data_IF_413384323853
#
_entry.id   IF_413384323853
#
_cell.length_a   1.000
_cell.length_b   1.000
_cell.length_c   1.000
_cell.angle_alpha   90.00
_cell.angle_beta   90.00
_cell.angle_gamma   90.00
#
_symmetry.space_group_name_H-M   'P 1'
#
loop_
_entity.id
_entity.type
_entity.pdbx_description
1 polymer ?
#
# COMPACT_ATOMS: atom_id res chain seq x y z
N UNK A 1 6.51 14.29 10.65
CA UNK A 1 6.43 15.09 9.99
C UNK A 1 6.21 15.66 8.25
N UNK A 2 5.87 16.35 8.05
CA UNK A 2 4.76 17.15 6.84
C UNK A 2 5.23 16.22 5.42
N UNK A 3 6.32 16.21 5.04
CA UNK A 3 7.24 15.29 3.73
C UNK A 3 6.87 14.32 3.66
N UNK A 4 7.06 13.35 4.48
CA UNK A 4 6.69 11.99 4.60
C UNK A 4 4.87 11.50 3.80
N UNK A 5 3.96 12.71 4.32
CA UNK A 5 2.88 12.91 2.99
C UNK A 5 2.61 12.15 2.11
N UNK A 6 3.39 12.78 1.29
CA UNK A 6 3.36 12.86 -0.59
C UNK A 6 3.67 11.30 -0.78
N UNK A 7 4.55 10.55 -0.07
CA UNK A 7 4.34 9.01 -0.38
C UNK A 7 3.94 7.80 0.40
N UNK A 8 2.92 9.01 1.41
CA UNK A 8 2.14 7.93 2.18
C UNK A 8 0.29 7.95 0.82
N UNK A 9 0.17 9.20 0.20
CA UNK A 9 -0.96 9.58 -0.53
C UNK A 9 -0.41 8.91 -1.69
N UNK A 10 0.37 8.67 -2.34
CA UNK A 10 1.14 7.93 -3.52
C UNK A 10 0.92 6.55 -2.95
N UNK A 11 0.95 6.01 -1.95
CA UNK A 11 0.83 4.36 -1.93
C UNK A 11 -0.45 4.08 -1.20
N UNK A 12 -1.44 5.14 -0.72
CA UNK A 12 -2.69 4.61 -0.52
C UNK A 12 -3.09 4.59 -1.83
N UNK A 13 -3.20 5.61 -2.92
CA UNK A 13 -3.62 5.82 -4.52
C UNK A 13 -2.98 4.36 -5.05
N UNK A 14 -2.09 4.10 -5.43
CA UNK A 14 -1.77 3.36 -5.65
C UNK A 14 -2.37 1.26 -5.28
N UNK A 15 -2.03 1.20 -4.21
CA UNK A 15 -3.30 0.27 -3.44
C UNK A 15 -4.72 0.26 -3.52
N UNK A 16 -5.46 1.51 -4.21
CA UNK A 16 -6.62 1.71 -4.59
C UNK A 16 -7.00 1.16 -5.88
N UNK A 17 -5.78 1.00 -6.70
CA UNK A 17 -5.69 1.15 -8.49
C UNK A 17 -5.67 -0.19 -8.23
N UNK A 18 -4.74 -1.04 -7.24
CA UNK A 18 -4.01 -2.31 -7.52
C UNK A 18 -5.24 -2.83 -7.24
N UNK A 19 -6.55 -2.68 -6.56
CA UNK A 19 -7.86 -3.50 -6.12
C UNK A 19 -8.22 -3.37 -6.94
N UNK A 20 -8.59 -2.20 -7.87
CA UNK A 20 -9.45 -2.02 -8.71
C UNK A 20 -8.96 -2.75 -10.55
N UNK A 21 -7.51 -2.75 -10.47
CA UNK A 21 -7.05 -3.91 -11.48
C UNK A 21 -7.63 -5.30 -10.93
N UNK A 22 -7.29 -5.55 -9.95
CA UNK A 22 -7.96 -7.04 -9.82
C UNK A 22 -9.00 -7.45 -9.53
N UNK A 23 -9.99 -6.40 -9.59
CA UNK A 23 -11.55 -6.65 -9.87
C UNK A 23 -11.70 -6.66 -10.98
N UNK A 24 -11.07 -5.68 -12.38
CA UNK A 24 -11.45 -5.73 -13.76
C UNK A 24 -10.81 -7.26 -14.16
N UNK A 25 -9.37 -7.58 -13.66
CA UNK A 25 -9.29 -8.91 -13.96
C UNK A 25 -10.03 -10.47 -13.53
N UNK A 26 -10.72 -9.75 -12.26
CA UNK A 26 -11.83 -11.31 -11.52
C UNK A 26 -12.90 -11.09 -12.62
N UNK A 27 -12.89 -9.70 -13.48
CA UNK A 27 -14.50 -10.17 -14.27
C UNK A 27 -14.26 -10.26 -15.52
N UNK A 28 -13.24 -10.39 -15.82
CA UNK A 28 -12.13 -10.61 -17.06
C UNK A 28 -11.85 -12.23 -17.48
N UNK A 29 -11.56 -12.76 -16.38
CA UNK A 29 -11.30 -14.45 -16.57
C UNK A 29 -12.45 -15.04 -16.35
N UNK A 30 -13.87 -14.09 -15.40
CA UNK A 30 -15.41 -14.83 -15.35
C UNK A 30 -15.72 -14.47 -16.97
N UNK A 31 -15.20 -14.25 -17.48
CA UNK A 31 -16.27 -13.53 -18.80
C UNK A 31 -16.95 -12.64 -18.70
N UNK A 32 -17.44 -12.50 -17.69
CA UNK A 32 -18.38 -11.23 -17.19
C UNK A 32 -18.46 -9.87 -18.25
N UNK A 33 -19.84 -9.43 -18.01
CA UNK A 33 -19.86 -8.00 -18.48
C UNK A 33 -18.91 -7.41 -17.73
N UNK A 34 -17.85 -6.39 -18.76
CA UNK A 34 -17.14 -5.14 -18.46
C UNK A 34 -17.60 -4.19 -19.42
N UNK A 35 -17.03 -2.87 -19.36
CA UNK A 35 -16.87 -2.15 -20.29
C UNK A 35 -15.72 -1.48 -20.40
N UNK A 36 -15.56 -1.26 -22.18
CA UNK A 36 -14.17 -1.06 -22.49
C UNK A 36 -13.41 0.22 -21.80
N UNK A 37 -14.82 1.41 -21.61
CA UNK A 37 -14.13 2.77 -21.37
C UNK A 37 -13.67 2.77 -20.20
N UNK A 38 -13.64 1.05 -18.96
CA UNK A 38 -13.39 1.22 -17.39
C UNK A 38 -11.50 1.43 -17.52
N UNK A 39 -11.23 0.34 -18.79
CA UNK A 39 -9.89 -0.16 -18.76
C UNK A 39 -9.08 0.62 -19.56
N UNK A 40 -9.32 1.53 -20.27
CA UNK A 40 -9.23 3.01 -20.79
C UNK A 40 -8.68 3.97 -20.29
N UNK A 41 -9.83 4.45 -18.76
CA UNK A 41 -9.43 4.94 -17.67
C UNK A 41 -8.25 4.34 -16.74
N UNK A 42 -8.29 3.26 -16.41
CA UNK A 42 -7.54 2.29 -15.69
C UNK A 42 -5.91 3.09 -16.78
N UNK A 43 -6.03 2.56 -17.64
CA UNK A 43 -4.56 2.95 -18.43
C UNK A 43 -4.06 4.44 -18.84
N UNK A 44 -4.78 5.25 -18.52
CA UNK A 44 -5.18 6.59 -18.43
C UNK A 44 -4.42 7.17 -16.65
N UNK A 45 -5.31 6.37 -16.15
CA UNK A 45 -4.29 6.60 -14.67
C UNK A 45 -3.15 6.27 -14.52
N UNK A 46 -2.91 4.86 -15.21
CA UNK A 46 -1.25 4.44 -15.44
C UNK A 46 -0.47 5.09 -16.04
N UNK A 47 -0.64 5.71 -16.94
CA UNK A 47 0.22 7.03 -17.95
C UNK A 47 0.29 7.69 -16.89
N UNK A 48 -0.62 8.63 -16.52
CA UNK A 48 -0.49 9.71 -15.98
C UNK A 48 0.38 9.89 -14.35
N UNK A 49 0.48 8.66 -13.68
CA UNK A 49 0.91 8.72 -12.63
C UNK A 49 2.51 8.42 -12.33
N UNK A 50 3.47 8.10 -13.19
CA UNK A 50 4.81 8.50 -13.37
C UNK A 50 4.86 9.74 -13.12
N UNK A 51 3.96 10.30 -14.07
CA UNK A 51 4.45 12.51 -14.10
C UNK A 51 4.01 12.65 -12.44
N UNK A 52 3.13 12.59 -11.85
CA UNK A 52 2.63 12.66 -10.67
C UNK A 52 3.39 12.56 -9.98
N UNK A 53 3.82 11.16 -9.68
CA UNK A 53 5.00 10.77 -9.10
C UNK A 53 5.96 11.67 -8.69
N UNK A 54 6.76 11.93 -10.10
CA UNK A 54 7.51 13.23 -10.11
C UNK A 54 7.59 14.55 -9.93
N UNK A 55 6.29 14.99 -10.33
CA UNK A 55 5.66 16.22 -9.31
C UNK A 55 6.06 16.29 -8.08
N UNK A 56 5.43 15.26 -7.18
CA UNK A 56 5.20 15.25 -5.52
C UNK A 56 6.49 14.96 -5.32
N UNK A 57 7.79 14.10 -5.85
CA UNK A 57 9.10 14.27 -5.59
C UNK A 57 9.83 15.43 -5.57
N UNK A 58 9.61 16.46 -6.92
CA UNK A 58 10.27 17.13 -6.60
C UNK A 58 9.37 18.31 -5.78
N UNK A 59 8.83 17.92 -6.18
CA UNK A 59 7.79 19.39 -4.54
C UNK A 59 8.25 19.02 -2.94
N UNK A 60 8.15 17.81 -3.02
CA UNK A 60 9.12 17.14 -1.65
C UNK A 60 11.08 17.57 -1.80
N UNK A 61 11.56 18.08 -2.86
CA UNK A 61 12.93 18.50 -2.85
C UNK A 61 12.39 19.83 -2.28
N UNK A 62 11.83 20.79 -3.30
CA UNK A 62 11.55 21.84 -2.57
C UNK A 62 11.46 22.17 -1.21
N UNK A 63 10.67 21.82 -0.82
CA UNK A 63 9.84 22.21 0.34
C UNK A 63 11.05 21.49 1.55
N UNK A 64 11.85 20.27 1.22
CA UNK A 64 12.89 20.23 2.26
C UNK A 64 14.23 20.75 1.85
N UNK A 65 14.47 21.69 1.01
CA UNK A 65 15.70 22.31 0.75
C UNK A 65 15.18 24.22 1.55
N UNK A 66 13.96 24.14 1.70
CA UNK A 66 13.60 25.42 2.09
C UNK A 66 13.38 25.00 3.73
N UNK A 67 13.19 23.99 3.90
CA UNK A 67 13.47 23.67 5.25
C UNK A 67 14.37 24.07 6.25
N UNK A 68 15.21 22.95 5.13
CA UNK A 68 16.71 23.01 5.71
C UNK A 68 17.71 24.29 5.72
N UNK A 69 16.98 25.13 5.05
CA UNK A 69 17.54 27.05 5.09
C UNK A 69 17.34 27.54 6.34
N UNK A 70 16.19 27.70 6.61
CA UNK A 70 15.32 28.07 7.92
C UNK A 70 15.76 27.44 8.93
N UNK A 71 15.99 25.96 9.10
CA UNK A 71 16.79 25.39 10.06
C UNK A 71 18.54 25.21 10.76
N UNK A 72 19.15 25.87 9.22
CA UNK A 72 20.20 25.67 9.09
C UNK A 72 21.42 26.42 10.68
N UNK A 73 20.77 27.16 11.22
CA UNK A 73 21.23 27.78 12.51
C UNK A 73 20.95 27.10 13.39
N UNK A 74 19.62 26.41 13.49
CA UNK A 74 18.67 26.40 14.70
C UNK A 74 19.16 24.85 15.26
N UNK A 75 19.56 24.04 14.79
CA UNK A 75 19.41 22.78 15.73
C UNK A 75 20.12 22.37 16.09
N UNK A 76 21.10 23.60 16.97
CA UNK A 76 22.15 23.20 18.67
C UNK A 76 21.34 23.60 19.39
N UNK A 77 20.48 22.41 19.63
CA UNK A 77 19.97 22.61 21.20
C UNK A 77 19.89 22.66 22.44
N UNK A 78 21.66 22.99 22.49
CA UNK A 78 22.64 23.39 23.43
C UNK A 78 23.03 24.83 23.96
N UNK A 79 22.62 25.57 22.96
CA UNK A 79 23.07 27.04 23.18
C UNK A 79 21.53 27.81 23.17
N UNK A 80 20.29 27.44 23.23
CA UNK A 80 19.34 27.82 23.40
C UNK A 80 19.11 28.98 24.63
N UNK A 81 18.75 30.01 24.42
CA UNK A 81 18.94 30.94 25.20
C UNK A 81 17.00 31.78 25.58
N UNK A 82 16.06 31.55 26.85
CA UNK A 82 14.99 31.85 26.33
C UNK A 82 14.14 32.97 25.83
N UNK A 83 15.53 34.62 25.66
CA UNK A 83 14.72 35.41 24.92
C UNK A 83 14.72 34.85 23.49
N UNK A 84 15.36 34.06 22.84
CA UNK A 84 14.90 33.46 21.09
C UNK A 84 13.85 32.39 21.19
N UNK A 85 13.01 32.23 22.15
CA UNK A 85 11.98 31.42 22.45
C UNK A 85 10.78 31.95 21.09
N UNK A 86 10.63 33.37 21.30
CA UNK A 86 9.40 34.40 20.06
C UNK A 86 10.20 33.40 18.74
N UNK A 87 11.30 33.63 18.39
CA UNK A 87 12.07 33.69 17.27
C UNK A 87 11.93 31.78 16.82
N UNK A 88 12.32 30.76 17.46
CA UNK A 88 11.86 29.84 17.79
C UNK A 88 10.37 29.19 16.97
N UNK A 89 9.73 29.87 18.00
CA UNK A 89 8.30 29.68 17.51
C UNK A 89 8.22 30.51 15.91
N UNK A 90 8.40 31.60 15.56
CA UNK A 90 8.39 32.18 13.98
C UNK A 90 8.88 30.98 13.30
N UNK A 91 9.82 30.71 13.69
CA UNK A 91 11.15 29.54 12.55
C UNK A 91 10.12 28.10 12.63
N UNK A 92 9.47 27.68 13.81
CA UNK A 92 8.24 26.65 13.68
C UNK A 92 7.22 27.03 13.11
N UNK A 93 6.48 27.76 13.16
CA UNK A 93 5.26 28.33 12.46
C UNK A 93 5.54 28.20 10.70
N UNK A 94 6.74 28.92 10.39
CA UNK A 94 7.05 28.49 9.18
C UNK A 94 7.05 27.55 8.70
N UNK A 95 8.13 26.50 8.84
CA UNK A 95 8.10 25.27 8.75
C UNK A 95 6.83 24.68 8.62
N UNK A 96 5.85 24.96 9.89
CA UNK A 96 4.18 23.89 9.59
C UNK A 96 3.97 24.58 8.67
N UNK A 97 3.65 25.80 8.30
CA UNK A 97 3.21 26.24 7.00
C UNK A 97 3.30 25.68 6.01
N UNK A 98 5.03 25.93 5.59
CA UNK A 98 5.32 25.12 4.92
C UNK A 98 4.93 23.39 4.37
N UNK A 99 4.73 22.70 5.34
CA UNK A 99 4.60 21.52 5.77
C UNK A 99 2.68 21.37 5.20
N UNK A 100 1.78 22.37 5.61
CA UNK A 100 0.52 22.51 4.92
C UNK A 100 0.61 22.15 3.83
N UNK A 101 1.66 24.01 2.86
CA UNK A 101 1.27 23.96 1.51
C UNK A 101 1.44 22.81 0.72
N UNK A 102 2.61 22.03 1.52
CA UNK A 102 3.19 20.79 0.70
C UNK A 102 1.62 19.79 0.42
N UNK A 103 1.39 19.33 1.96
CA UNK A 103 -0.06 18.41 1.88
C UNK A 103 -1.32 18.70 1.39
N UNK A 104 -1.58 20.20 0.88
CA UNK A 104 -2.15 20.90 -0.12
C UNK A 104 -1.85 20.67 -1.61
N UNK A 105 -0.67 20.83 -1.86
CA UNK A 105 -0.35 20.62 -3.64
C UNK A 105 -0.07 19.16 -3.80
N UNK A 106 0.35 18.05 -2.86
CA UNK A 106 -0.32 16.76 -2.94
C UNK A 106 -1.39 16.18 -2.98
N UNK A 107 -2.22 17.01 -2.66
CA UNK A 107 -4.04 16.25 -2.35
C UNK A 107 -4.19 17.13 -3.75
N UNK A 108 -3.93 18.01 -4.17
CA UNK A 108 -4.46 18.65 -5.81
C UNK A 108 -3.76 18.00 -6.57
N UNK A 109 -2.98 17.57 -6.49
CA UNK A 109 -1.71 16.61 -7.49
C UNK A 109 -2.42 15.70 -7.68
N UNK A 110 -2.98 14.93 -7.13
CA UNK A 110 -3.79 13.57 -6.82
C UNK A 110 -5.47 13.59 -7.24
N UNK A 111 -6.19 14.80 -7.17
CA UNK A 111 -7.36 14.90 -6.79
C UNK A 111 -7.80 14.48 -8.22
N UNK A 112 -7.76 15.14 -9.30
CA UNK A 112 -7.86 14.47 -10.40
C UNK A 112 -8.11 12.69 -11.10
N UNK A 113 -6.80 12.36 -10.88
CA UNK A 113 -6.75 10.74 -10.52
C UNK A 113 -7.64 10.17 -9.56
N UNK A 114 -7.50 10.96 -8.54
CA UNK A 114 -8.65 9.81 -7.09
C UNK A 114 -9.86 10.11 -7.63
N UNK A 115 -10.48 11.20 -8.35
CA UNK A 115 -11.83 11.47 -9.03
C UNK A 115 -12.17 10.02 -9.98
N UNK A 116 -11.17 10.13 -11.42
CA UNK A 116 -11.67 9.30 -12.11
C UNK A 116 -11.32 7.62 -11.34
N UNK A 117 -10.67 7.29 -10.58
CA UNK A 117 -10.54 5.91 -9.80
C UNK A 117 -11.74 5.42 -9.43
N UNK A 118 -12.21 6.93 -8.22
CA UNK A 118 -13.47 6.65 -7.37
C UNK A 118 -14.55 6.07 -8.54
N UNK A 119 -14.71 6.55 -9.84
CA UNK A 119 -15.62 6.34 -10.30
C UNK A 119 -15.79 5.16 -10.98
N UNK A 120 -14.52 4.79 -11.29
CA UNK A 120 -13.78 3.15 -12.14
C UNK A 120 -14.87 2.25 -10.72
N UNK A 121 -14.18 2.53 -9.83
CA UNK A 121 -14.39 1.84 -8.39
C UNK A 121 -15.81 1.47 -8.67
N UNK A 122 -16.53 2.23 -8.26
CA UNK A 122 -18.06 2.66 -8.02
C UNK A 122 -18.58 1.09 -9.30
N UNK A 123 -18.66 1.20 -10.35
CA UNK A 123 -18.90 0.77 -11.45
C UNK A 123 -18.30 -1.08 -11.55
N UNK A 124 -16.73 -0.71 -11.29
CA UNK A 124 -16.26 -2.35 -11.14
C UNK A 124 -17.42 -2.92 -9.69
N UNK A 125 -17.19 -2.25 -8.35
CA UNK A 125 -18.31 -3.14 -7.39
C UNK A 125 -19.53 -3.39 -7.45
N UNK A 126 -20.11 -2.28 -8.73
CA UNK A 126 -22.19 -2.82 -9.20
C UNK A 126 -21.57 -3.94 -9.86
N UNK A 127 -20.31 -4.06 -10.80
CA UNK A 127 -20.27 -5.56 -11.76
C UNK A 127 -20.10 -6.67 -11.24
N UNK A 128 -19.04 -6.73 -10.07
CA UNK A 128 -18.72 -7.49 -8.73
C UNK A 128 -19.95 -8.14 -8.43
N UNK A 129 -20.67 -7.05 -7.89
CA UNK A 129 -21.96 -7.39 -7.12
C UNK A 129 -23.01 -8.52 -7.92
N UNK A 130 -23.07 -7.96 -8.79
CA UNK A 130 -23.71 -8.73 -9.74
C UNK A 130 -23.07 -10.32 -10.94
N UNK A 131 -22.17 -10.22 -10.46
CA UNK A 131 -21.39 -11.60 -10.33
C UNK A 131 -21.50 -12.48 -9.41
N UNK A 132 -21.49 -11.75 -8.61
CA UNK A 132 -21.80 -13.00 -7.27
C UNK A 132 -23.18 -13.05 -7.38
N UNK A 133 -24.21 -12.41 -7.45
CA UNK A 133 -25.84 -13.02 -7.96
C UNK A 133 -25.50 -13.94 -8.66
N UNK A 134 -24.83 -13.83 -9.42
CA UNK A 134 -25.10 -15.18 -11.00
C UNK A 134 -24.26 -15.56 -10.34
N UNK A 135 -23.41 -15.93 -9.38
CA UNK A 135 -23.04 -17.74 -9.19
C UNK A 135 -23.93 -18.70 -8.72
N UNK A 136 -25.38 -17.90 -8.39
CA UNK A 136 -26.29 -18.96 -8.33
C UNK A 136 -27.05 -20.11 -9.27
N UNK A 137 -27.04 -19.06 -10.86
CA UNK A 137 -26.83 -19.16 -12.18
C UNK A 137 -27.07 -21.11 -12.23
N UNK A 138 -25.29 -21.06 -11.91
CA UNK A 138 -24.24 -22.16 -12.47
C UNK A 138 -24.57 -23.48 -11.24
N UNK A 139 -25.58 -23.40 -10.28
CA UNK A 139 -25.92 -24.71 -9.29
C UNK A 139 -27.14 -24.86 -10.11
N UNK A 140 -27.65 -24.49 -11.22
CA UNK A 140 -29.63 -24.65 -11.41
C UNK A 140 -29.30 -24.81 -12.82
N UNK A 141 -28.21 -24.05 -13.70
CA UNK A 141 -28.21 -23.92 -15.39
C UNK A 141 -26.69 -23.94 -15.80
N UNK A 142 -26.57 -24.03 -17.20
CA UNK A 142 -25.57 -24.04 -17.34
C UNK A 142 -25.64 -22.89 -18.93
N UNK A 143 -24.49 -22.33 -18.79
CA UNK A 143 -24.31 -21.54 -19.87
C UNK A 143 -24.01 -22.35 -21.42
N UNK A 144 -24.85 -21.87 -22.61
CA UNK A 144 -24.23 -21.98 -23.96
C UNK A 144 -22.82 -21.66 -24.29
N UNK A 145 -22.34 -22.56 -25.67
CA UNK A 145 -21.54 -21.98 -26.47
C UNK A 145 -21.53 -20.74 -26.88
N UNK A 146 -20.02 -19.87 -26.46
CA UNK A 146 -21.13 -18.41 -26.47
C UNK A 146 -21.62 -17.80 -25.99
N UNK A 147 -22.32 -18.09 -25.13
CA UNK A 147 -23.26 -17.62 -24.21
C UNK A 147 -22.38 -16.76 -22.65
N UNK A 148 -22.59 -15.68 -22.41
CA UNK A 148 -21.67 -14.50 -21.55
C UNK A 148 -22.82 -14.18 -20.62
N UNK A 149 -22.56 -14.25 -19.18
CA UNK A 149 -23.01 -13.40 -18.27
C UNK A 149 -23.40 -12.10 -17.79
N UNK A 150 -24.19 -11.18 -17.94
CA UNK A 150 -24.45 -10.21 -18.04
C UNK A 150 -25.02 -8.97 -16.76
N UNK A 151 -25.99 -9.66 -16.01
CA UNK A 151 -26.20 -9.29 -14.71
C UNK A 151 -27.49 -10.32 -13.99
N UNK A 152 -27.48 -10.24 -13.03
CA UNK A 152 -28.07 -11.11 -12.12
C UNK A 152 -29.08 -10.17 -11.21
N UNK A 153 -30.62 -10.21 -11.12
CA UNK A 153 -31.31 -9.43 -10.42
C UNK A 153 -32.52 -10.26 -10.29
N UNK A 154 -31.73 -10.16 -8.00
CA UNK A 154 -32.65 -10.78 -7.12
C UNK A 154 -33.96 -9.71 -6.89
N UNK A 155 -34.69 -10.54 -6.27
CA UNK A 155 -36.25 -10.22 -5.89
C UNK A 155 -37.30 -9.62 -6.42
N UNK A 156 -37.39 -10.71 -7.87
CA UNK A 156 -38.00 -10.22 -8.91
C UNK A 156 -39.32 -11.03 -8.65
N UNK A 157 -40.55 -10.02 -8.68
CA UNK A 157 -42.03 -11.18 -8.59
C UNK A 157 -43.02 -10.81 -9.84
N UNK A 158 -42.85 -12.52 -10.45
CA UNK A 158 -43.66 -12.63 -11.52
C UNK A 158 -44.94 -12.13 -10.73
N UNK A 159 -45.91 -11.15 -11.25
CA UNK A 159 -46.93 -10.83 -10.96
C UNK A 159 -48.30 -11.05 -11.86
N UNK A 160 -48.12 -11.74 -13.70
CA UNK A 160 -49.06 -12.28 -14.43
C UNK A 160 -48.50 -12.61 -15.62
N UNK A 161 -48.78 -13.24 -16.13
CA UNK A 161 -48.52 -13.45 -17.70
C UNK A 161 -49.26 -13.98 -18.56
N UNK A 162 -48.97 -13.71 -19.93
CA UNK A 162 -50.36 -14.24 -20.64
C UNK A 162 -49.84 -15.61 -21.28
N UNK A 163 -49.04 -16.17 -20.79
CA UNK A 163 -48.42 -17.94 -20.94
C UNK A 163 -48.00 -18.58 -20.20
N UNK A 164 -47.72 -17.86 -18.98
CA UNK A 164 -47.04 -18.72 -18.24
C UNK A 164 -47.66 -19.33 -16.97
N UNK A 165 -48.04 -21.14 -16.32
CA UNK A 165 -48.82 -21.59 -15.88
C UNK A 165 -48.73 -21.07 -13.98
N UNK A 166 -47.63 -20.57 -14.27
CA UNK A 166 -47.28 -19.62 -12.62
C UNK A 166 -46.14 -18.69 -12.19
N UNK A 167 -47.88 -17.90 -12.69
CA UNK A 167 -47.89 -16.16 -12.88
C UNK A 167 -47.65 -15.55 -11.34
N UNK A 168 -47.13 -16.14 -10.27
CA UNK A 168 -46.91 -15.29 -9.13
C UNK A 168 -45.89 -16.37 -8.30
N UNK A 169 -44.19 -15.98 -8.73
CA UNK A 169 -43.22 -16.63 -7.94
C UNK A 169 -42.43 -15.35 -7.88
N UNK A 170 -41.48 -15.81 -6.78
CA UNK A 170 -40.07 -15.09 -6.05
C UNK A 170 -39.00 -15.47 -6.75
N UNK A 171 -38.17 -14.93 -7.20
CA UNK A 171 -37.04 -15.04 -7.63
C UNK A 171 -35.92 -14.29 -8.20
N UNK A 172 -34.45 -14.68 -8.96
CA UNK A 172 -34.12 -13.85 -9.64
C UNK A 172 -34.25 -14.29 -10.70
N UNK A 173 -34.01 -12.72 -11.59
CA UNK A 173 -34.20 -12.94 -13.42
C UNK A 173 -32.47 -13.23 -13.52
N UNK A 174 -31.96 -13.86 -14.42
CA UNK A 174 -30.58 -13.97 -14.73
C UNK A 174 -30.33 -13.68 -16.40
N UNK A 175 -29.41 -13.06 -16.59
CA UNK A 175 -29.37 -12.08 -18.08
C UNK A 175 -28.11 -12.04 -19.07
N UNK A 176 -28.06 -12.63 -19.68
CA UNK A 176 -26.66 -12.97 -20.41
C UNK A 176 -27.00 -12.56 -21.80
N UNK A 177 -25.92 -12.24 -23.13
CA UNK A 177 -26.09 -12.16 -24.21
C UNK A 177 -26.88 -13.16 -25.14
N UNK A 178 -27.50 -14.08 -24.73
CA UNK A 178 -28.24 -14.48 -25.68
C UNK A 178 -29.79 -14.82 -25.43
N UNK A 179 -29.82 -15.05 -23.96
CA UNK A 179 -31.52 -14.76 -23.09
C UNK A 179 -31.45 -14.30 -21.76
N UNK A 180 -32.57 -14.31 -21.43
CA UNK A 180 -32.84 -14.30 -19.91
C UNK A 180 -34.29 -15.04 -19.56
N UNK A 181 -33.58 -15.95 -18.34
CA UNK A 181 -34.05 -16.71 -17.38
C UNK A 181 -34.20 -16.14 -16.15
N UNK A 182 -35.75 -17.37 -15.69
CA UNK A 182 -36.43 -16.43 -14.03
C UNK A 182 -36.06 -17.74 -13.26
N UNK A 183 -35.27 -17.79 -12.48
CA UNK A 183 -35.25 -18.96 -11.38
C UNK A 183 -35.97 -18.52 -10.11
N UNK A 184 -36.81 -19.36 -9.80
CA UNK A 184 -37.57 -18.97 -8.46
C UNK A 184 -38.09 -19.74 -7.58
N UNK A 185 -38.38 -19.77 -6.70
CA UNK A 185 -38.83 -20.70 -5.44
C UNK A 185 -40.20 -20.80 -5.42
N UNK A 186 -40.62 -22.60 -5.95
CA UNK A 186 -41.78 -22.99 -6.09
C UNK A 186 -42.52 -23.58 -4.95
N UNK A 187 -43.73 -23.81 -4.71
CA UNK A 187 -43.94 -24.82 -3.79
C UNK A 187 -44.26 -23.84 -2.37
N UNK A 188 -45.05 -24.03 -1.81
CA UNK A 188 -45.97 -23.88 -0.55
C UNK A 188 -45.19 -24.48 0.66
N UNK A 189 -45.19 -25.65 0.54
CA UNK A 189 -44.42 -26.73 1.79
C UNK A 189 -43.24 -27.08 1.45
N UNK A 190 -42.78 -27.48 0.51
CA UNK A 190 -41.14 -27.91 0.42
C UNK A 190 -41.35 -26.90 -1.38
N UNK A 191 -40.38 -25.52 -0.55
CA UNK A 191 -40.01 -24.59 -1.21
C UNK A 191 -38.44 -25.79 -2.43
N UNK A 192 -38.72 -25.54 -3.79
CA UNK A 192 -37.94 -26.00 -4.61
C UNK A 192 -37.36 -24.83 -5.73
N UNK A 193 -36.08 -24.90 -5.86
CA UNK A 193 -35.44 -23.46 -6.91
C UNK A 193 -35.98 -24.25 -8.40
N UNK A 194 -36.80 -23.65 -9.16
CA UNK A 194 -37.13 -24.23 -10.62
C UNK A 194 -37.02 -23.00 -11.67
N UNK A 195 -36.52 -22.98 -12.96
CA UNK A 195 -36.28 -22.27 -14.12
C UNK A 195 -37.99 -22.00 -14.11
N UNK A 196 -38.84 -21.19 -13.76
CA UNK A 196 -39.98 -20.83 -14.24
C UNK A 196 -40.33 -20.17 -15.96
N UNK A 197 -39.46 -19.67 -16.48
CA UNK A 197 -39.30 -19.72 -18.09
C UNK A 197 -37.58 -19.41 -18.70
N UNK A 198 -37.62 -19.68 -19.77
CA UNK A 198 -36.21 -19.65 -20.57
C UNK A 198 -36.47 -19.00 -21.62
N UNK A 199 -36.02 -17.72 -21.85
CA UNK A 199 -36.53 -16.82 -23.30
C UNK A 199 -35.37 -16.09 -24.15
N UNK A 200 -34.77 -16.87 -25.24
CA UNK A 200 -34.03 -16.02 -26.47
C UNK A 200 -34.14 -14.60 -26.08
N UNK A 201 -33.15 -13.62 -25.78
CA UNK A 201 -33.06 -11.97 -25.30
C UNK A 201 -34.09 -11.12 -26.62
N UNK A 202 -33.59 -11.94 -28.35
CA UNK A 202 -34.61 -11.89 -29.67
C UNK A 202 -36.30 -12.27 -29.14
N UNK A 203 -36.50 -12.55 -28.65
CA UNK A 203 -37.86 -12.47 -28.18
C UNK A 203 -38.64 -11.19 -27.36
N UNK A 204 -37.65 -10.46 -26.85
CA UNK A 204 -38.19 -9.97 -26.05
C UNK A 204 -38.55 -8.42 -26.74
N UNK A 205 -39.47 -7.42 -26.95
CA UNK A 205 -39.42 -6.54 -27.86
C UNK A 205 -39.44 -5.06 -27.52
N UNK A 206 -40.01 -4.82 -26.16
CA UNK A 206 -39.74 -3.74 -25.65
C UNK A 206 -40.50 -4.50 -23.97
N UNK A 207 -39.31 -3.21 -23.14
CA UNK A 207 -39.93 -2.99 -21.43
C UNK A 207 -40.67 -1.45 -21.48
N UNK A 208 -41.97 -1.78 -21.35
CA UNK A 208 -42.89 -0.80 -20.57
C UNK A 208 -43.03 -0.56 -18.66
N UNK A 209 -43.03 0.84 -18.45
CA UNK A 209 -43.36 0.74 -17.18
C UNK A 209 -45.43 1.00 -16.96
N UNK A 210 -45.85 0.23 -16.35
CA UNK A 210 -47.50 0.23 -16.20
C UNK A 210 -47.59 0.69 -14.75
N UNK A 211 -48.71 0.76 -14.83
CA UNK A 211 -49.24 1.71 -13.67
C UNK A 211 -48.59 2.73 -12.57
N UNK A 212 -49.94 3.96 -12.46
CA UNK A 212 -48.91 5.11 -11.50
C UNK A 212 -48.46 4.82 -10.29
N UNK A 213 -49.26 4.02 -9.15
CA UNK A 213 -49.12 3.89 -7.62
C UNK A 213 -48.06 2.75 -7.44
N UNK A 214 -48.08 1.77 -7.96
CA UNK A 214 -47.33 0.42 -8.41
C UNK A 214 -46.42 0.34 -9.59
N UNK A 215 -45.94 0.69 -10.03
CA UNK A 215 -45.07 0.73 -11.63
C UNK A 215 -44.56 -0.70 -11.55
N UNK A 216 -45.14 -1.53 -12.15
CA UNK A 216 -44.90 -2.58 -12.83
C UNK A 216 -43.99 -2.77 -13.73
N UNK A 217 -42.91 -3.44 -14.54
CA UNK A 217 -42.29 -3.56 -15.85
C UNK A 217 -43.18 -4.97 -16.34
N UNK A 218 -43.83 -4.15 -18.12
CA UNK A 218 -44.51 -4.84 -18.76
C UNK A 218 -42.93 -5.47 -19.77
N UNK A 219 -42.62 -7.04 -19.48
CA UNK A 219 -41.24 -7.40 -20.80
C UNK A 219 -42.49 -7.84 -22.23
N UNK A 220 -42.86 -6.79 -23.21
CA UNK A 220 -43.21 -7.73 -24.21
C UNK A 220 -42.77 -8.74 -25.11
N UNK A 221 -43.23 -9.68 -25.03
CA UNK A 221 -42.47 -11.03 -25.73
C UNK A 221 -42.87 -11.19 -27.02
N UNK A 222 -42.26 -11.85 -27.98
CA UNK A 222 -43.10 -12.22 -28.73
C UNK A 222 -44.50 -13.52 -28.65
N UNK A 223 -44.61 -14.16 -27.43
CA UNK A 223 -45.29 -14.76 -27.57
C UNK A 223 -46.75 -14.32 -26.22
N UNK A 224 -46.40 -13.45 -26.00
CA UNK A 224 -47.48 -12.41 -24.99
C UNK A 224 -46.77 -11.26 -23.86
N UNK A 225 -47.38 -10.79 -23.19
CA UNK A 225 -46.50 -9.72 -22.13
C UNK A 225 -46.54 -10.19 -20.80
N UNK A 226 -45.41 -10.31 -20.15
CA UNK A 226 -44.75 -10.65 -18.72
C UNK A 226 -45.02 -9.38 -17.73
N UNK A 227 -45.73 -9.73 -16.70
CA UNK A 227 -45.62 -8.31 -15.32
C UNK A 227 -44.73 -8.65 -14.64
N UNK A 228 -43.42 -7.86 -14.42
CA UNK A 228 -42.89 -7.96 -13.34
C UNK A 228 -42.85 -6.87 -12.52
N UNK A 229 -43.08 -7.36 -10.66
CA UNK A 229 -42.80 -6.16 -9.56
C UNK A 229 -41.55 -6.20 -9.96
N UNK A 230 -40.83 -5.32 -8.91
CA UNK A 230 -39.32 -5.69 -8.26
C UNK A 230 -38.80 -4.12 -7.57
N UNK A 231 -37.86 -3.80 -6.91
CA UNK A 231 -37.19 -3.15 -6.72
C UNK A 231 -37.20 -1.31 -7.61
N UNK A 232 -37.51 -0.40 -7.25
CA UNK A 232 -37.32 1.09 -8.01
C UNK A 232 -35.83 1.45 -8.79
N UNK A 233 -34.67 0.51 -8.05
CA UNK A 233 -33.30 0.64 -8.91
C UNK A 233 -33.28 -0.54 -9.40
N UNK A 234 -34.07 -1.93 -9.89
CA UNK A 234 -33.91 -2.43 -10.47
C UNK A 234 -34.47 -2.51 -11.67
N UNK A 235 -35.76 -1.39 -11.44
CA UNK A 235 -36.53 -0.59 -12.64
C UNK A 235 -35.89 0.16 -13.40
N UNK A 236 -34.99 1.17 -13.10
CA UNK A 236 -34.65 2.02 -13.63
C UNK A 236 -33.17 1.13 -14.58
N UNK A 237 -32.22 0.17 -13.73
CA UNK A 237 -31.42 -0.39 -14.45
C UNK A 237 -31.70 -1.74 -15.18
N UNK A 238 -32.53 -2.66 -15.49
CA UNK A 238 -32.59 -3.76 -16.27
C UNK A 238 -32.87 -2.93 -17.56
N UNK A 239 -33.79 -2.55 -17.95
CA UNK A 239 -33.72 -1.61 -19.89
C UNK A 239 -32.03 -1.35 -20.03
N UNK A 240 -31.36 -0.66 -19.11
CA UNK A 240 -30.30 -0.53 -19.87
C UNK A 240 -29.18 -2.04 -19.88
N UNK A 241 -29.49 -2.75 -18.93
CA UNK A 241 -28.88 -3.66 -19.12
C UNK A 241 -28.85 -5.13 -19.99
N UNK A 242 -30.52 -4.98 -20.13
CA UNK A 242 -30.89 -5.33 -21.31
C UNK A 242 -30.83 -5.09 -23.03
N UNK A 243 -30.59 -3.46 -23.14
CA UNK A 243 -29.82 -2.79 -24.02
C UNK A 243 -28.67 -3.10 -24.56
N UNK A 244 -27.70 -3.35 -23.18
CA UNK A 244 -26.05 -3.46 -22.95
C UNK A 244 -26.06 -5.34 -23.81
N UNK A 245 -26.95 -6.44 -23.32
CA UNK A 245 -27.08 -7.70 -23.41
C UNK A 245 -27.53 -7.54 -25.15
N UNK A 246 -27.98 -6.87 -25.82
CA UNK A 246 -28.40 -6.91 -27.10
C UNK A 246 -27.79 -6.66 -28.28
N UNK A 247 -26.62 -5.42 -27.60
CA UNK A 247 -25.64 -5.12 -28.21
C UNK A 247 -24.19 -5.36 -27.47
N UNK A 248 -24.06 -6.67 -27.12
CA UNK A 248 -23.08 -7.08 -26.20
C UNK A 248 -21.80 -7.10 -26.89
N UNK A 249 -21.71 -7.34 -28.18
CA UNK A 249 -20.50 -7.20 -29.10
C UNK A 249 -19.30 -6.20 -29.22
N UNK A 250 -20.64 -4.66 -29.22
CA UNK A 250 -19.72 -3.43 -29.11
C UNK A 250 -19.17 -3.18 -27.28
N UNK A 251 -19.43 -3.48 -26.46
CA UNK A 251 -19.25 -3.64 -24.91
C UNK A 251 -17.83 -4.41 -24.44
N UNK A 252 -18.01 -5.55 -24.94
CA UNK A 252 -17.16 -6.51 -24.97
C UNK A 252 -16.12 -6.69 -25.40
N UNK A 253 -14.52 -6.41 -24.54
CA UNK A 253 -13.32 -6.45 -25.44
C UNK A 253 -12.68 -7.44 -25.50
N UNK A 254 -12.87 -8.28 -26.92
CA UNK A 254 -12.26 -9.45 -27.16
C UNK A 254 -10.55 -9.59 -26.86
N UNK A 255 -10.41 -8.65 -26.90
CA UNK A 255 -8.78 -8.74 -26.69
C UNK A 255 -8.43 -8.71 -25.16
N UNK A 256 -7.48 -9.75 -25.05
CA UNK A 256 -7.06 -10.14 -23.65
C UNK A 256 -5.44 -9.89 -23.43
N UNK A 257 -4.74 -9.38 -24.06
CA UNK A 257 -3.40 -8.87 -24.18
C UNK A 257 -3.62 -7.53 -23.87
N UNK A 258 -4.23 -6.61 -24.13
CA UNK A 258 -4.80 -5.50 -23.46
C UNK A 258 -4.81 -5.55 -21.74
N UNK A 259 -5.82 -6.88 -21.41
CA UNK A 259 -6.01 -6.81 -19.57
C UNK A 259 -4.39 -7.39 -18.88
N UNK A 260 -3.57 -8.21 -20.01
CA UNK A 260 -2.04 -8.32 -19.66
C UNK A 260 -1.38 -6.98 -19.26
N UNK A 261 -1.38 -6.65 -20.11
CA UNK A 261 -0.16 -5.09 -20.04
C UNK A 261 -1.03 -4.10 -18.81
N UNK A 262 -2.36 -3.97 -18.54
CA UNK A 262 -2.89 -3.26 -17.58
C UNK A 262 -2.23 -4.02 -16.07
N UNK A 263 -2.36 -5.67 -15.97
CA UNK A 263 -1.95 -6.34 -15.10
C UNK A 263 -0.47 -6.04 -14.60
N UNK A 264 0.59 -5.96 -15.80
CA UNK A 264 1.73 -5.40 -15.57
C UNK A 264 2.04 -4.60 -15.36
N UNK A 265 1.50 -3.49 -15.99
CA UNK A 265 2.33 -2.18 -15.67
C UNK A 265 1.82 -2.01 -14.19
N UNK A 266 2.72 -2.17 -13.24
CA UNK A 266 2.85 -1.49 -11.83
C UNK A 266 3.79 -0.43 -11.66
N UNK A 267 3.53 0.48 -10.87
CA UNK A 267 4.25 1.88 -11.07
C UNK A 267 4.64 1.94 -9.27
N UNK A 268 6.10 1.56 -8.88
CA UNK A 268 6.80 1.20 -7.74
C UNK A 268 6.64 2.93 -7.55
N UNK A 269 6.10 3.02 -6.26
CA UNK A 269 6.42 4.03 -5.21
C UNK A 269 7.82 4.01 -4.46
N UNK A 270 8.04 2.93 -4.44
CA UNK A 270 9.92 3.02 -3.57
C UNK A 270 10.92 4.14 -3.54
N UNK A 271 10.87 4.27 -4.85
CA UNK A 271 11.92 5.82 -5.65
C UNK A 271 11.60 7.21 -4.64
N UNK A 272 10.37 7.11 -4.70
CA UNK A 272 9.67 8.28 -4.16
C UNK A 272 9.74 8.34 -2.30
N UNK A 273 9.55 7.23 -2.27
CA UNK A 273 9.38 7.14 -0.20
C UNK A 273 11.36 6.82 0.17
N UNK A 274 11.96 6.41 -0.77
CA UNK A 274 13.47 6.53 -0.17
C UNK A 274 13.80 7.73 -0.51
N UNK A 275 13.99 8.72 -1.30
CA UNK A 275 13.90 9.92 -1.65
C UNK A 275 13.52 10.84 -0.57
N UNK A 276 12.30 10.35 -0.05
CA UNK A 276 11.74 11.37 0.79
C UNK A 276 12.56 10.86 2.45
N UNK A 277 12.54 9.65 2.67
CA UNK A 277 13.27 9.22 4.38
C UNK A 277 14.77 9.76 3.75
N UNK A 278 15.44 9.93 2.99
CA UNK A 278 17.14 10.53 2.68
C UNK A 278 16.76 11.81 2.93
N UNK A 279 15.49 12.77 2.60
CA UNK A 279 15.85 13.97 2.54
C UNK A 279 15.49 14.20 3.92
N UNK A 280 14.31 13.27 4.98
CA UNK A 280 13.96 13.67 6.12
C UNK A 280 15.17 12.86 6.79
N UNK A 281 16.12 11.88 6.48
CA UNK A 281 17.44 11.80 7.67
C UNK A 281 17.99 12.91 7.39
N UNK A 282 18.54 13.92 5.97
CA UNK A 282 19.44 14.53 6.05
C UNK A 282 18.59 15.81 6.90
N UNK A 283 17.55 16.34 6.95
CA UNK A 283 17.13 16.92 7.65
C UNK A 283 17.26 17.03 9.57
N UNK A 284 17.00 15.85 9.76
CA UNK A 284 17.42 15.70 11.30
C UNK A 284 19.05 15.16 11.77
N UNK A 285 19.67 14.81 10.83
CA UNK A 285 21.07 14.75 10.80
C UNK A 285 22.15 15.55 10.93
N UNK A 286 21.95 16.85 11.82
CA UNK A 286 23.22 17.44 12.08
C UNK A 286 23.94 17.43 12.46
N UNK A 287 24.95 16.02 12.31
CA UNK A 287 26.26 15.81 12.89
C UNK A 287 26.99 16.56 11.89
N UNK A 288 28.02 18.06 11.89
CA UNK A 288 28.69 18.02 11.79
C UNK A 288 28.86 18.24 10.25
N UNK A 289 28.39 19.56 9.60
CA UNK A 289 29.36 20.12 8.47
C UNK A 289 29.90 20.95 8.28
N UNK A 290 30.64 21.28 9.80
CA UNK A 290 31.35 22.39 10.03
C UNK A 290 32.88 22.14 10.65
N UNK A 291 33.26 20.72 10.71
CA UNK A 291 34.55 20.70 11.31
C UNK A 291 35.02 19.93 9.66
N UNK A 292 35.00 20.41 8.77
CA UNK A 292 36.11 20.36 7.32
C UNK A 292 36.18 21.56 6.41
N UNK A 293 35.32 22.59 6.75
CA UNK A 293 35.46 23.91 6.36
C UNK A 293 36.62 24.65 7.04
N UNK A 294 36.89 24.85 8.30
CA UNK A 294 38.23 25.75 8.86
C UNK A 294 39.79 24.46 7.92
N UNK A 295 40.38 25.83 6.96
CA UNK A 295 41.15 25.84 6.24
C UNK A 295 42.71 24.78 7.05
N UNK A 296 42.89 24.31 7.11
CA UNK A 296 44.12 24.13 7.22
C UNK A 296 45.24 23.38 6.38
N UNK A 297 45.85 24.16 5.32
CA UNK A 297 46.82 23.48 3.87
C UNK A 297 47.22 22.21 4.36
N UNK A 298 46.55 21.20 4.02
CA UNK A 298 46.95 19.75 4.01
C UNK A 298 49.40 19.59 3.10
N UNK A 299 49.50 19.74 4.13
CA UNK A 299 51.27 19.47 3.33
C UNK A 299 50.88 17.88 3.00
N UNK A 300 51.10 17.61 1.70
CA UNK A 300 51.31 16.27 0.62
C UNK A 300 52.48 15.90 1.00
N UNK A 301 53.28 14.76 1.87
CA UNK A 301 54.32 13.97 2.02
C UNK A 301 54.63 13.54 0.96
N UNK A 302 55.49 14.00 0.22
CA UNK A 302 56.34 13.11 -0.90
C UNK A 302 56.32 12.01 -1.16
N UNK A 303 56.33 10.87 -2.25
CA UNK A 303 56.11 10.13 -1.90
C UNK A 303 57.73 9.66 -2.78
N UNK A 304 58.38 8.76 -1.35
CA UNK A 304 59.70 7.99 -1.82
C UNK A 304 59.41 7.39 -2.75
N UNK A 305 60.48 6.92 -4.03
CA UNK A 305 60.87 6.35 -4.94
C UNK A 305 61.33 5.00 -4.20
N UNK A 306 60.68 4.10 -5.24
CA UNK A 306 60.85 2.39 -4.55
C UNK A 306 62.31 2.00 -5.54
N UNK A 307 63.42 1.66 -4.72
CA UNK A 307 63.97 0.67 -5.29
C UNK A 307 63.57 -0.16 -6.02
N UNK A 308 63.81 -0.77 -7.40
CA UNK A 308 62.98 -2.34 -8.15
C UNK A 308 64.33 -3.32 -8.16
N UNK A 309 64.44 -4.07 -6.90
CA UNK A 309 65.07 -5.05 -7.46
C UNK A 309 64.39 -7.09 -8.28
N UNK A 310 64.57 -7.00 -9.19
CA UNK A 310 64.21 -8.24 -9.58
C UNK A 310 65.45 -9.06 -9.27
N UNK A 311 64.86 -10.52 -8.94
CA UNK A 311 64.62 -11.89 -9.85
C UNK A 311 64.41 -12.92 -9.35
N UNK A 312 64.13 -13.20 -10.65
CA UNK A 312 64.06 -15.39 -10.66
C UNK A 312 63.14 -16.15 -9.37
N UNK A 313 61.78 -16.66 -10.58
CA UNK A 313 61.61 -17.94 -10.58
C UNK A 313 61.15 -18.80 -9.13
N UNK A 314 60.07 -19.80 -9.79
CA UNK A 314 59.30 -20.33 -10.29
C UNK A 314 58.03 -20.34 -9.23
N UNK A 315 56.88 -20.77 -9.93
CA UNK A 315 56.61 -21.39 -11.06
C UNK A 315 54.89 -21.15 -10.93
N UNK A 316 54.31 -21.56 -12.25
CA UNK A 316 52.57 -21.59 -12.53
C UNK A 316 52.50 -23.60 -12.09
N UNK A 317 51.19 -24.32 -12.14
CA UNK A 317 49.86 -24.75 -12.88
C UNK A 317 48.65 -24.41 -12.35
N UNK A 318 47.64 -23.71 -14.06
CA UNK A 318 46.58 -24.22 -14.46
C UNK A 318 45.34 -23.77 -12.95
N UNK A 319 44.21 -24.08 -13.27
CA UNK A 319 42.63 -23.46 -13.10
C UNK A 319 42.12 -24.74 -13.19
N UNK A 320 40.93 -24.38 -12.50
CA UNK A 320 39.13 -25.31 -12.34
C UNK A 320 39.70 -26.89 -11.16
N UNK A 321 38.60 -26.88 -10.49
CA UNK A 321 38.28 -27.78 -9.58
C UNK A 321 37.73 -27.04 -7.95
N UNK A 322 36.93 -26.32 -7.92
CA UNK A 322 35.29 -27.16 -7.41
C UNK A 322 35.74 -27.72 -6.06
N UNK A 323 34.05 -27.81 -5.51
CA UNK A 323 33.56 -27.66 -4.12
C UNK A 323 33.56 -27.23 -2.78
N UNK A 324 32.17 -25.97 -2.55
CA UNK A 324 31.99 -25.87 -1.34
C UNK A 324 32.59 -25.72 0.04
N UNK A 325 33.01 -24.16 -0.31
CA UNK A 325 33.14 -22.76 1.01
C UNK A 325 32.14 -23.07 1.59
N UNK A 326 32.17 -23.11 3.00
CA UNK A 326 31.17 -23.09 3.61
C UNK A 326 30.93 -21.78 3.95
N UNK A 327 29.72 -21.31 5.01
CA UNK A 327 29.22 -20.35 5.22
C UNK A 327 30.19 -19.47 6.38
N UNK A 328 30.67 -20.75 7.22
CA UNK A 328 31.22 -20.03 8.19
C UNK A 328 32.74 -19.50 8.60
N UNK A 329 33.60 -19.68 7.58
CA UNK A 329 34.73 -18.96 7.00
C UNK A 329 34.60 -17.59 6.89
N UNK A 330 33.41 -17.17 6.08
CA UNK A 330 33.22 -15.53 5.53
C UNK A 330 33.17 -14.52 7.32
N UNK A 331 32.45 -15.73 8.08
CA UNK A 331 32.33 -14.81 9.64
C UNK A 331 33.21 -14.51 10.04
N UNK A 332 34.33 -15.38 10.59
CA UNK A 332 35.41 -15.55 10.92
C UNK A 332 36.44 -14.26 10.14
N UNK A 333 36.75 -14.27 8.48
CA UNK A 333 37.07 -13.60 8.05
C UNK A 333 36.68 -11.88 7.97
N UNK A 334 35.11 -11.70 8.13
CA UNK A 334 34.48 -10.75 8.64
C UNK A 334 34.96 -10.09 10.25
N UNK A 335 34.94 -11.36 11.31
CA UNK A 335 35.29 -10.59 12.52
C UNK A 335 37.41 -10.21 12.59
N UNK A 336 37.95 -11.08 11.99
CA UNK A 336 39.42 -10.88 11.63
C UNK A 336 39.50 -9.51 11.20
N UNK A 337 38.22 -8.85 10.11
CA UNK A 337 38.66 -7.54 9.24
C UNK A 337 37.87 -6.27 9.93
N UNK A 338 37.02 -6.24 11.21
CA UNK A 338 36.41 -5.89 11.70
C UNK A 338 37.26 -5.56 13.47
N UNK A 339 37.91 -6.92 13.77
CA UNK A 339 38.51 -6.79 14.87
C UNK A 339 39.91 -5.89 15.16
N UNK A 340 39.51 -4.44 15.47
CA UNK A 340 40.61 -3.69 15.34
C UNK A 340 41.83 -3.94 16.01
N UNK A 341 42.76 -4.22 15.42
CA UNK A 341 44.17 -3.31 16.52
C UNK A 341 43.84 -2.84 17.35
N UNK A 342 44.16 -2.91 18.44
CA UNK A 342 44.42 -2.85 19.93
C UNK A 342 45.25 -3.54 20.75
N UNK A 343 45.81 -4.51 20.39
CA UNK A 343 47.32 -4.45 20.73
C UNK A 343 48.55 -3.70 20.73
N UNK A 344 48.50 -2.47 22.61
CA UNK A 344 49.62 -2.44 22.39
C UNK A 344 49.43 -2.38 24.09
N UNK A 345 50.86 -2.80 24.32
CA UNK A 345 51.03 -4.08 25.39
C UNK A 345 51.11 -3.04 26.86
N UNK A 346 50.80 -3.80 27.79
CA UNK A 346 51.31 -3.35 28.63
C UNK A 346 51.10 -1.43 29.80
N UNK A 347 50.50 -2.02 30.64
CA UNK A 347 50.07 -1.81 32.02
C UNK A 347 48.85 -2.22 32.88
N UNK A 348 49.03 -3.69 33.50
CA UNK A 348 47.77 -3.71 33.97
C UNK A 348 47.75 -2.95 35.56
N UNK A 349 46.53 -2.03 35.39
CA UNK A 349 46.13 -2.09 36.23
C UNK A 349 45.23 -2.49 37.33
N UNK A 350 45.26 -3.47 37.81
CA UNK A 350 44.21 -4.17 39.02
C UNK A 350 43.58 -3.02 38.98
N UNK A 351 42.75 -1.63 38.82
CA UNK A 351 41.84 -1.50 39.58
C UNK A 351 40.49 -2.99 39.62
N UNK A 352 39.84 -3.20 40.76
CA UNK A 352 39.23 -4.31 40.86
C UNK A 352 37.56 -3.26 40.39
N UNK A 353 37.10 -3.53 39.24
CA UNK A 353 35.94 -2.87 39.01
C UNK A 353 35.02 -3.20 40.15
N UNK A 354 34.37 -2.34 40.75
CA UNK A 354 33.63 -2.51 41.50
C UNK A 354 32.38 -3.76 41.37
N UNK A 355 32.28 -4.82 42.13
CA UNK A 355 30.89 -5.54 41.45
C UNK A 355 29.63 -4.75 41.17
N UNK A 356 29.33 -4.13 41.71
CA UNK A 356 27.81 -2.84 41.77
C UNK A 356 27.81 -2.18 40.15
N UNK A 357 29.59 -1.83 39.73
CA UNK A 357 29.29 -1.29 38.28
C UNK A 357 28.87 -2.18 37.22
N UNK A 358 29.55 -3.48 37.59
CA UNK A 358 29.21 -4.68 36.55
C UNK A 358 27.61 -5.34 36.48
N UNK A 359 27.11 -4.89 38.03
CA UNK A 359 25.79 -5.36 37.98
C UNK A 359 24.73 -4.38 37.32
N UNK A 360 25.03 -3.00 37.64
CA UNK A 360 24.54 -1.88 36.67
C UNK A 360 24.81 -2.10 34.92
N UNK A 361 25.93 -2.25 34.98
CA UNK A 361 25.89 -2.36 33.66
C UNK A 361 25.27 -3.72 32.69
N UNK A 362 25.18 -4.89 33.31
CA UNK A 362 24.10 -5.74 33.12
C UNK A 362 23.16 -5.56 32.84
N UNK A 363 21.88 -4.35 33.83
CA UNK A 363 21.10 -4.35 34.11
C UNK A 363 20.75 -3.09 32.69
N UNK A 364 21.78 -2.08 32.59
CA UNK A 364 21.56 -1.50 31.33
C UNK A 364 21.29 -1.83 30.02
N UNK A 365 22.23 -3.01 29.67
CA UNK A 365 21.87 -4.31 28.51
C UNK A 365 20.36 -4.65 28.77
N UNK A 366 20.02 -5.45 29.87
CA UNK A 366 19.13 -5.63 30.38
C UNK A 366 17.71 -4.80 30.00
N UNK A 367 17.45 -3.15 30.44
CA UNK A 367 16.58 -2.47 29.85
C UNK A 367 16.28 -2.50 28.45
N UNK A 368 18.08 -1.81 27.73
CA UNK A 368 18.00 -1.63 26.54
C UNK A 368 17.34 -3.04 25.72
N UNK A 369 17.57 -3.83 25.85
CA UNK A 369 16.99 -5.07 25.14
C UNK A 369 15.42 -5.25 25.88
N UNK A 370 14.85 -4.71 26.56
CA UNK A 370 13.52 -4.73 26.83
C UNK A 370 12.97 -3.41 26.31
N UNK A 371 13.68 -2.61 25.73
CA UNK A 371 13.26 -1.25 24.70
C UNK A 371 13.17 -1.62 23.43
N UNK A 372 13.87 -2.71 23.00
CA UNK A 372 14.02 -3.15 21.75
C UNK A 372 13.10 -3.99 21.42
N UNK A 373 12.53 -4.59 22.42
CA UNK A 373 11.56 -5.90 22.58
C UNK A 373 10.25 -4.66 22.34
N UNK A 374 9.46 -3.98 23.30
CA UNK A 374 8.61 -2.84 23.64
C UNK A 374 8.34 -2.46 22.14
N UNK A 375 9.36 -1.71 21.49
CA UNK A 375 9.26 -1.06 20.06
C UNK A 375 9.06 -2.80 18.97
N UNK A 376 9.64 -3.73 19.29
CA UNK A 376 8.77 -4.52 18.25
C UNK A 376 7.70 -5.32 18.54
N UNK A 377 7.30 -4.83 19.61
CA UNK A 377 5.44 -5.61 19.77
C UNK A 377 4.87 -5.11 19.37
N UNK A 378 5.16 -3.37 19.69
CA UNK A 378 4.24 -2.30 19.10
C UNK A 378 4.15 -2.36 17.57
N UNK A 379 5.25 -2.44 16.90
CA UNK A 379 5.39 -2.80 15.55
C UNK A 379 4.66 -3.61 14.78
N UNK A 380 4.67 -4.72 15.54
CA UNK A 380 4.24 -6.22 15.28
C UNK A 380 2.69 -6.39 15.56
N UNK A 381 2.06 -5.10 15.78
CA UNK A 381 0.50 -5.20 16.38
C UNK A 381 0.43 -6.32 17.43
N UNK A 382 1.07 -6.61 17.78
CA UNK A 382 0.95 -7.22 19.83
C UNK A 382 0.79 -6.98 20.70
N UNK A 383 1.38 -5.53 20.73
CA UNK A 383 0.79 -4.24 22.15
C UNK A 383 -0.09 -3.04 21.25
N UNK A 384 -0.74 -2.75 22.40
CA UNK A 384 -2.10 -1.27 22.40
C UNK A 384 -0.85 -0.24 22.78
N UNK A 385 -1.15 0.52 22.28
CA UNK A 385 -0.82 2.08 22.37
C UNK A 385 -0.71 2.93 23.63
N UNK A 386 -1.66 2.36 24.40
CA UNK A 386 -1.94 2.63 25.97
C UNK A 386 -0.44 2.12 26.31
N UNK A 387 -0.72 0.95 26.28
CA UNK A 387 0.75 -0.19 27.30
C UNK A 387 1.81 -0.05 26.42
N UNK A 388 2.10 0.46 25.48
CA UNK A 388 3.37 1.11 25.16
C UNK A 388 4.01 2.13 25.44
N UNK A 389 2.58 3.08 26.03
CA UNK A 389 3.29 4.61 26.57
C UNK A 389 3.82 4.01 27.60
N UNK A 390 3.21 3.22 28.49
CA UNK A 390 3.14 3.01 29.49
C UNK A 390 4.62 2.17 30.00
N UNK A 391 5.01 0.98 29.15
CA UNK A 391 5.72 0.11 29.42
C UNK A 391 7.10 0.90 29.03
N UNK A 392 7.15 1.64 27.78
CA UNK A 392 8.39 2.78 27.45
C UNK A 392 8.64 3.75 28.33
N UNK A 393 7.50 4.37 29.08
CA UNK A 393 7.83 5.35 30.14
C UNK A 393 8.62 4.69 31.12
N UNK A 394 7.97 3.29 31.68
CA UNK A 394 8.83 2.63 32.77
C UNK A 394 10.30 2.43 32.16
N UNK A 395 10.77 1.84 31.36
CA UNK A 395 11.81 1.84 31.21
C UNK A 395 13.45 2.74 30.36
N UNK A 396 12.41 4.19 30.69
CA UNK A 396 13.04 5.32 30.51
C UNK A 396 13.10 5.78 31.44
N UNK A 397 12.35 5.71 32.49
CA UNK A 397 12.72 5.66 33.70
C UNK A 397 13.69 5.32 34.43
N UNK A 398 13.53 4.06 34.46
CA UNK A 398 14.92 3.25 34.79
C UNK A 398 16.34 3.40 34.08
N UNK A 399 16.46 3.10 32.91
CA UNK A 399 17.51 3.73 31.85
C UNK A 399 18.23 4.91 32.62
N UNK A 400 17.49 6.07 32.65
CA UNK A 400 17.86 7.14 33.68
C UNK A 400 18.17 7.24 34.93
N UNK A 401 17.75 6.34 36.02
CA UNK A 401 18.35 5.97 37.62
C UNK A 401 19.49 5.13 37.21
N UNK A 402 19.49 4.18 36.47
CA UNK A 402 20.60 3.21 36.47
C UNK A 402 22.04 4.13 35.66
N UNK A 403 21.96 4.57 34.90
CA UNK A 403 23.28 5.73 34.34
C UNK A 403 23.12 6.95 35.37
N UNK A 404 22.44 7.50 36.14
CA UNK A 404 22.81 8.47 37.44
C UNK A 404 23.31 7.73 38.29
N UNK A 405 23.09 6.02 38.41
CA UNK A 405 23.98 5.29 39.57
C UNK A 405 25.13 5.14 38.92
N UNK A 406 25.45 4.73 37.41
CA UNK A 406 26.72 4.13 37.29
C UNK A 406 27.39 5.33 37.70
N UNK A 407 27.06 6.64 37.40
CA UNK A 407 27.50 8.34 37.24
C UNK A 407 28.03 8.51 38.20
N UNK A 408 27.21 7.66 39.35
CA UNK A 408 27.71 8.32 40.98
C UNK A 408 28.54 7.02 41.58
N UNK A 409 28.81 5.94 40.58
CA UNK A 409 29.58 4.97 41.35
C UNK A 409 31.06 5.47 40.92
N UNK A 410 31.02 5.47 39.50
CA UNK A 410 31.52 6.15 38.99
C UNK A 410 32.88 7.37 39.39
N UNK A 411 31.76 8.08 40.09
CA UNK A 411 32.86 9.66 40.92
C UNK A 411 32.89 9.12 42.07
N UNK A 412 32.12 8.33 43.21
CA UNK A 412 32.60 7.54 44.54
C UNK A 412 34.06 6.81 43.89
N UNK A 413 34.03 6.07 43.16
CA UNK A 413 35.28 5.08 42.94
C UNK A 413 36.71 6.10 42.55
N UNK A 414 36.16 7.44 41.41
CA UNK A 414 37.93 8.00 41.18
C UNK A 414 37.69 9.46 42.60
N UNK A 415 36.43 9.12 43.46
CA UNK A 415 37.37 10.16 44.71
C UNK A 415 37.87 9.35 45.48
N UNK A 416 37.65 7.94 45.62
CA UNK A 416 38.44 7.26 46.64
C UNK A 416 40.08 6.65 46.43
N UNK A 417 40.16 7.21 45.24
CA UNK A 417 41.58 7.30 44.38
C UNK A 417 42.71 8.56 44.65
N UNK A 418 41.97 9.56 45.39
CA UNK A 418 42.92 10.82 45.63
C UNK A 418 42.76 10.87 47.25
#
# INVERSE_FOLDING_TARGET
>A
MSIQYGHTKLREFTNKLVVAKRLLISLRMANFLHYRWIEEKIEGIQLELPAIKNRIASQAEITAKKMAAETKNFIDYTLWNPTQFPFIEGITNRITEMGIYYKQNVDHALEPLRSILKDVRRQLDGLDYYKGQFTTFYEHNQLAVGELPVCALPDIKVTGSDFLKNDKALGTLFLTNKRFLFIAEIGRVRKKMETVFDFPLIYLKSIEEDGRLRKRLVLKLKQGDLKISCSDQTKKVLPDYVEIARKFDKYIQKDMQRVRKIEQQDVSTSDVRLKIEGMVYSLLSTKSRSQYDSGDPITRPAPKPRISDWDTSRTRPSPFGNYYRRPETFREEIDRTNGRYDQSHNLRSTYETSPKLNSLQRDAVSIENAIQDTVLMIRNGQLMAEDFIRRYKGLMRDCFHNRREMEQVTRNSRDSLW
#
